data_IF_881426195661
#
_entry.id   IF_881426195661
#
_cell.length_a   1.000
_cell.length_b   1.000
_cell.length_c   1.000
_cell.angle_alpha   90.00
_cell.angle_beta   90.00
_cell.angle_gamma   90.00
#
_symmetry.space_group_name_H-M   'P 1'
#
loop_
_entity.id
_entity.type
_entity.pdbx_description
1 polymer ?
#
# COMPACT_ATOMS: atom_id res chain seq x y z
N UNK A 1 -36.40 4.30 0.24
CA UNK A 1 -35.51 5.45 -0.15
C UNK A 1 -36.04 6.67 0.52
N UNK A 2 -35.46 6.91 1.63
CA UNK A 2 -35.15 8.24 2.29
C UNK A 2 -34.48 8.94 1.77
N UNK A 3 -34.79 10.15 0.77
CA UNK A 3 -33.75 11.13 0.42
C UNK A 3 -33.33 11.56 1.68
N UNK A 4 -34.36 12.52 2.46
CA UNK A 4 -34.03 13.23 3.74
C UNK A 4 -32.97 12.70 4.55
N UNK A 5 -32.77 11.13 4.47
CA UNK A 5 -31.65 10.67 5.65
C UNK A 5 -30.39 10.06 4.76
N UNK A 6 -30.26 10.26 3.05
CA UNK A 6 -29.39 10.19 2.65
C UNK A 6 -28.63 11.87 2.42
N UNK A 7 -29.71 12.42 2.65
CA UNK A 7 -28.93 14.62 2.59
C UNK A 7 -27.93 14.17 3.98
N UNK A 8 -28.66 13.85 5.16
CA UNK A 8 -28.14 14.01 6.51
C UNK A 8 -27.15 12.83 6.80
N UNK A 9 -26.79 11.92 6.08
CA UNK A 9 -25.42 10.84 5.95
C UNK A 9 -24.60 11.60 5.39
N UNK A 10 -24.99 12.65 3.57
CA UNK A 10 -23.57 12.88 3.01
C UNK A 10 -23.17 14.20 4.20
N UNK A 11 -23.81 15.05 4.39
CA UNK A 11 -24.03 16.11 5.39
C UNK A 11 -22.87 15.50 6.73
N UNK A 12 -23.25 14.26 7.03
CA UNK A 12 -22.52 13.82 8.42
C UNK A 12 -20.78 13.32 8.08
N UNK A 13 -21.19 12.76 6.77
CA UNK A 13 -19.61 12.74 6.05
C UNK A 13 -18.73 13.76 5.97
N UNK A 14 -19.45 14.61 4.79
CA UNK A 14 -18.63 15.88 4.71
C UNK A 14 -18.87 15.42 3.44
N UNK A 15 -18.84 16.72 2.64
CA UNK A 15 -18.79 16.98 1.03
C UNK A 15 -17.39 17.26 0.16
N UNK A 16 -16.69 16.39 -0.34
CA UNK A 16 -17.08 15.63 -1.04
C UNK A 16 -17.31 14.18 -1.02
N UNK A 17 -18.93 13.48 -1.48
CA UNK A 17 -18.53 12.45 -1.21
C UNK A 17 -18.94 11.30 -2.31
N UNK A 18 -18.84 10.02 -2.40
CA UNK A 18 -18.69 9.11 -3.53
C UNK A 18 -20.20 8.16 -3.59
N UNK A 19 -21.00 8.22 -4.55
CA UNK A 19 -21.68 7.20 -4.69
C UNK A 19 -21.32 5.80 -4.82
N UNK A 20 -21.28 4.94 -4.82
CA UNK A 20 -21.01 3.35 -5.20
C UNK A 20 -22.18 1.79 -5.48
N UNK A 21 -22.41 1.24 -6.54
CA UNK A 21 -22.47 0.35 -6.51
C UNK A 21 -22.42 -0.63 -5.73
N UNK A 22 -22.76 -1.26 -5.04
CA UNK A 22 -22.69 -2.34 -4.08
C UNK A 22 -21.63 -4.04 -4.45
N UNK A 23 -22.70 -3.86 -5.78
CA UNK A 23 -22.44 -4.82 -6.37
C UNK A 23 -21.07 -4.62 -7.82
N UNK A 24 -20.71 -3.23 -7.78
CA UNK A 24 -19.58 -2.64 -8.54
C UNK A 24 -18.16 -2.93 -8.07
N UNK A 25 -17.23 -2.86 -9.26
CA UNK A 25 -15.95 -3.25 -8.93
C UNK A 25 -15.46 -2.35 -10.31
N UNK A 26 -13.72 -2.28 -10.65
CA UNK A 26 -12.53 -1.56 -11.33
C UNK A 26 -13.34 -0.30 -12.05
N UNK A 27 -13.58 0.43 -10.91
CA UNK A 27 -14.19 1.86 -11.39
C UNK A 27 -15.30 2.03 -12.22
N UNK A 28 -16.56 0.99 -12.09
CA UNK A 28 -17.80 1.05 -13.11
C UNK A 28 -18.58 1.20 -11.45
N UNK A 29 -19.86 2.08 -11.80
CA UNK A 29 -20.67 2.08 -10.62
C UNK A 29 -20.80 3.37 -9.53
N UNK A 30 -19.78 4.04 -9.67
CA UNK A 30 -19.41 5.00 -8.81
C UNK A 30 -19.20 6.24 -9.74
N UNK A 31 -20.02 7.21 -8.98
CA UNK A 31 -19.86 8.92 -9.11
C UNK A 31 -19.61 9.86 -7.97
N UNK A 32 -18.82 10.77 -8.12
CA UNK A 32 -18.32 11.88 -7.37
C UNK A 32 -19.32 12.76 -7.23
N UNK A 33 -19.26 13.39 -6.00
CA UNK A 33 -20.75 14.78 -5.97
C UNK A 33 -20.10 15.39 -4.26
N UNK A 34 -19.64 16.95 -5.09
CA UNK A 34 -19.25 17.51 -4.67
C UNK A 34 -20.05 18.30 -3.73
N UNK A 35 -21.40 18.78 -4.20
CA UNK A 35 -22.72 19.40 -3.65
C UNK A 35 -23.52 18.64 -3.24
N UNK A 36 -24.53 19.02 -1.97
CA UNK A 36 -25.85 18.62 -1.95
C UNK A 36 -26.79 18.45 -2.57
N UNK A 37 -26.84 19.94 -3.77
CA UNK A 37 -27.61 19.78 -4.85
C UNK A 37 -27.74 18.65 -5.61
N UNK A 38 -26.62 17.77 -6.44
CA UNK A 38 -26.01 17.31 -7.10
C UNK A 38 -26.51 15.40 -6.55
N UNK A 39 -26.53 15.34 -5.10
CA UNK A 39 -26.81 14.32 -4.30
C UNK A 39 -27.74 13.28 -4.86
N UNK A 40 -28.86 13.39 -4.47
CA UNK A 40 -29.98 12.64 -5.07
C UNK A 40 -30.29 12.33 -6.41
N UNK A 41 -29.92 13.39 -7.21
CA UNK A 41 -29.83 12.72 -9.01
C UNK A 41 -28.42 11.88 -8.93
N UNK A 42 -26.84 12.09 -8.56
CA UNK A 42 -26.36 11.04 -8.60
C UNK A 42 -26.46 9.54 -7.97
N UNK A 43 -27.18 9.67 -6.69
CA UNK A 43 -27.98 8.76 -6.23
C UNK A 43 -28.60 7.50 -7.75
N UNK A 44 -29.84 8.42 -7.98
CA UNK A 44 -30.89 7.80 -8.81
C UNK A 44 -29.93 7.26 -10.50
N UNK A 45 -28.86 7.94 -10.79
CA UNK A 45 -28.52 7.56 -11.89
C UNK A 45 -27.78 6.47 -11.62
N UNK A 46 -26.36 6.16 -10.65
CA UNK A 46 -25.91 5.09 -10.40
C UNK A 46 -26.66 3.73 -9.78
N UNK A 47 -27.82 4.03 -9.19
CA UNK A 47 -29.03 2.60 -8.83
C UNK A 47 -29.21 2.27 -10.22
N UNK A 48 -29.53 3.39 -11.55
CA UNK A 48 -29.90 2.85 -12.68
C UNK A 48 -28.66 2.15 -13.92
N UNK A 49 -27.75 2.81 -13.39
CA UNK A 49 -26.46 2.06 -14.17
C UNK A 49 -25.57 0.54 -13.24
N UNK A 50 -26.31 0.53 -11.78
CA UNK A 50 -26.12 -0.90 -11.06
C UNK A 50 -26.63 -1.81 -11.56
N UNK A 51 -28.22 -1.46 -11.30
CA UNK A 51 -29.65 -2.24 -11.94
C UNK A 51 -28.91 -2.83 -13.35
N UNK A 52 -28.77 -1.79 -14.15
CA UNK A 52 -28.68 -2.32 -15.82
C UNK A 52 -27.42 -3.33 -15.91
N UNK A 53 -25.94 -3.25 -15.08
CA UNK A 53 -24.99 -3.72 -15.10
C UNK A 53 -24.78 -5.02 -14.27
N UNK A 54 -25.47 -5.07 -13.04
CA UNK A 54 -25.07 -5.99 -12.15
C UNK A 54 -26.23 -6.41 -11.45
N UNK A 55 -27.57 -6.23 -12.03
CA UNK A 55 -28.83 -6.90 -11.77
C UNK A 55 -29.15 -6.66 -10.36
N UNK A 56 -28.05 -5.66 -9.63
CA UNK A 56 -28.44 -4.93 -8.17
C UNK A 56 -28.50 -3.47 -8.08
N UNK A 57 -29.47 -2.62 -7.47
CA UNK A 57 -29.57 -1.43 -7.49
C UNK A 57 -29.14 -0.97 -6.26
N UNK A 58 -28.40 -1.17 -5.22
CA UNK A 58 -27.98 -0.97 -4.24
C UNK A 58 -26.67 -0.14 -4.30
N UNK A 59 -26.84 1.02 -3.89
CA UNK A 59 -25.77 1.86 -3.35
C UNK A 59 -25.45 2.52 -2.11
N UNK A 60 -23.90 2.95 -1.63
CA UNK A 60 -23.78 3.33 -0.43
C UNK A 60 -22.73 4.75 -0.61
N UNK A 61 -22.58 5.36 0.29
CA UNK A 61 -21.87 6.95 0.02
C UNK A 61 -20.81 6.12 0.81
N UNK A 62 -19.54 6.75 0.20
CA UNK A 62 -18.45 6.89 1.38
C UNK A 62 -17.69 8.36 1.22
N UNK A 63 -16.87 8.86 2.35
CA UNK A 63 -16.11 9.70 2.01
C UNK A 63 -15.17 10.30 0.34
N UNK A 64 -15.10 10.95 -0.37
CA UNK A 64 -14.23 11.37 -1.71
C UNK A 64 -13.26 11.56 -0.70
N UNK A 65 -12.19 11.01 -1.39
CA UNK A 65 -10.65 11.73 -0.77
C UNK A 65 -10.25 12.57 -2.21
N UNK A 66 -10.08 13.43 -2.15
CA UNK A 66 -9.65 14.27 -3.64
C UNK A 66 -7.90 14.92 -3.94
N UNK A 67 -7.12 14.13 -2.98
CA UNK A 67 -5.24 14.20 -3.07
C UNK A 67 -4.57 12.97 -2.05
N UNK A 68 -5.47 12.01 -1.86
CA UNK A 68 -4.78 10.77 -1.03
C UNK A 68 -3.47 10.45 -1.24
N UNK A 69 -3.13 10.43 -0.22
CA UNK A 69 -1.60 9.64 -0.74
C UNK A 69 -2.32 8.17 0.24
N UNK A 70 -1.40 6.82 -0.94
CA UNK A 70 -1.74 5.53 0.17
C UNK A 70 -0.27 5.71 0.96
N UNK A 71 -0.86 5.34 2.02
CA UNK A 71 -0.19 4.91 3.26
C UNK A 71 -0.74 3.66 3.91
N UNK A 72 0.73 2.98 4.27
CA UNK A 72 0.27 1.80 4.68
C UNK A 72 1.06 1.51 5.87
N UNK A 73 0.94 0.58 6.82
CA UNK A 73 1.16 -0.37 7.80
C UNK A 73 1.99 -1.38 7.66
N UNK A 74 3.32 -1.60 8.40
CA UNK A 74 3.67 -3.04 8.06
C UNK A 74 3.36 -3.68 9.43
N UNK A 75 2.63 -4.96 10.01
CA UNK A 75 3.06 -5.26 10.68
C UNK A 75 3.38 -6.84 10.56
N UNK A 76 3.91 -7.77 12.13
CA UNK A 76 3.89 -8.70 12.07
C UNK A 76 2.76 -9.22 13.80
N UNK A 77 2.92 -10.62 13.78
CA UNK A 77 2.16 -10.84 14.69
C UNK A 77 2.46 -13.05 14.87
N UNK A 78 2.82 -13.39 15.76
CA UNK A 78 2.31 -14.60 15.86
C UNK A 78 1.48 -15.44 17.03
N UNK A 79 1.57 -16.62 17.11
CA UNK A 79 0.31 -17.49 18.06
C UNK A 79 0.78 -16.91 19.44
N UNK A 80 1.26 -16.87 19.75
CA UNK A 80 1.69 -16.61 21.16
C UNK A 80 0.81 -15.26 21.81
N UNK A 81 0.15 -14.43 20.68
CA UNK A 81 -0.51 -12.80 21.14
C UNK A 81 0.45 -11.94 20.88
N UNK A 82 1.53 -12.37 20.49
CA UNK A 82 2.65 -10.99 20.50
C UNK A 82 2.10 -10.59 19.01
N UNK A 83 2.24 -9.35 18.73
CA UNK A 83 2.00 -8.45 17.48
C UNK A 83 3.32 -6.92 17.67
N UNK A 84 3.66 -6.65 16.39
CA UNK A 84 4.75 -5.19 16.56
C UNK A 84 4.28 -4.80 15.29
N UNK A 85 4.68 -3.22 14.80
CA UNK A 85 4.41 -2.70 13.85
C UNK A 85 6.06 -2.49 13.74
N UNK A 86 6.32 -2.58 12.07
CA UNK A 86 7.46 -2.05 11.49
C UNK A 86 7.16 -0.64 10.95
N UNK A 87 6.89 0.14 10.98
CA UNK A 87 6.17 1.42 11.02
C UNK A 87 5.38 1.66 9.70
N UNK A 88 5.14 2.90 8.70
CA UNK A 88 4.76 2.92 7.31
C UNK A 88 5.40 3.07 6.65
N UNK A 89 4.60 2.92 5.19
CA UNK A 89 5.45 3.00 4.05
C UNK A 89 4.45 4.27 3.21
N UNK A 90 5.11 5.03 2.37
CA UNK A 90 4.91 5.48 1.35
C UNK A 90 4.46 4.97 -0.13
N UNK A 91 3.25 4.30 -0.54
CA UNK A 91 3.14 3.98 -1.68
C UNK A 91 2.38 4.80 -2.46
N UNK A 92 2.60 6.16 -2.87
CA UNK A 92 1.71 6.90 -3.73
C UNK A 92 2.05 7.05 -5.05
N UNK A 93 2.89 6.74 -5.52
CA UNK A 93 3.66 7.14 -6.72
C UNK A 93 3.27 5.43 -7.59
N UNK A 94 2.32 5.80 -8.24
CA UNK A 94 1.38 4.33 -8.88
C UNK A 94 1.32 4.43 -10.45
N UNK A 95 1.29 3.64 -11.22
CA UNK A 95 1.11 3.48 -12.37
C UNK A 95 0.11 2.67 -12.96
N UNK A 96 -1.42 3.27 -13.39
CA UNK A 96 -2.57 2.40 -13.63
C UNK A 96 -2.79 1.35 -12.72
N UNK A 97 -2.31 1.72 -11.17
CA UNK A 97 -3.23 1.66 -9.75
C UNK A 97 -1.69 0.11 -9.70
N UNK A 98 -0.95 0.13 -10.13
CA UNK A 98 0.44 -0.24 -9.38
C UNK A 98 1.65 0.59 -8.67
N UNK A 99 2.44 0.09 -7.78
CA UNK A 99 3.04 1.07 -7.13
C UNK A 99 4.03 0.75 -7.54
N UNK A 100 5.32 1.64 -8.06
CA UNK A 100 6.49 2.06 -8.49
C UNK A 100 7.40 2.22 -8.05
N UNK A 101 7.62 3.30 -7.14
CA UNK A 101 8.38 3.37 -6.01
C UNK A 101 7.41 3.63 -4.32
N UNK A 102 8.52 3.10 -3.34
CA UNK A 102 7.77 3.27 -2.24
C UNK A 102 9.09 3.59 -1.46
N UNK A 103 8.22 4.37 -0.27
CA UNK A 103 9.72 4.75 0.91
C UNK A 103 9.23 4.43 1.90
N UNK A 104 10.14 4.46 3.08
CA UNK A 104 9.68 4.76 4.41
C UNK A 104 10.80 5.65 5.26
N UNK A 105 10.20 5.87 6.16
CA UNK A 105 8.50 5.94 6.76
C UNK A 105 8.34 6.91 5.47
N UNK A 106 7.12 6.95 5.65
CA UNK A 106 6.08 7.90 4.38
C UNK A 106 6.54 9.20 5.27
N UNK A 107 7.01 10.14 4.13
CA UNK A 107 7.19 11.66 4.93
C UNK A 107 6.14 12.53 5.06
N UNK A 108 6.00 13.72 5.53
CA UNK A 108 5.20 14.54 6.19
C UNK A 108 3.80 13.69 6.69
N UNK A 109 3.82 12.80 6.83
CA UNK A 109 2.50 12.12 8.56
C UNK A 109 2.98 12.73 8.83
N UNK A 110 1.66 13.42 9.75
CA UNK A 110 1.42 13.84 11.48
C UNK A 110 1.86 13.16 12.39
N UNK A 111 2.76 13.17 13.30
CA UNK A 111 2.99 12.11 13.73
C UNK A 111 1.96 11.58 14.93
N UNK A 112 1.31 12.34 15.56
CA UNK A 112 0.37 12.14 16.67
C UNK A 112 -0.60 11.28 15.40
N UNK A 113 -1.30 11.47 14.86
CA UNK A 113 -1.98 10.59 13.57
C UNK A 113 -0.96 9.05 13.30
N UNK A 114 0.21 9.50 13.15
CA UNK A 114 0.64 8.16 12.82
C UNK A 114 1.04 7.03 13.95
N UNK A 115 1.60 7.88 15.34
CA UNK A 115 1.28 6.96 16.44
C UNK A 115 0.08 6.40 16.73
N UNK A 116 -1.19 7.09 16.40
CA UNK A 116 -2.32 6.61 17.14
C UNK A 116 -2.68 5.14 15.56
N UNK A 117 -2.32 5.07 14.44
CA UNK A 117 -2.48 4.29 13.20
C UNK A 117 -1.59 3.69 13.32
N UNK A 118 -0.50 3.79 13.93
CA UNK A 118 0.59 1.93 14.16
C UNK A 118 -0.03 1.32 15.67
N UNK A 119 -0.61 1.78 16.61
CA UNK A 119 -1.30 1.24 17.54
C UNK A 119 -2.45 0.82 17.78
N UNK A 120 -3.15 1.55 16.36
CA UNK A 120 -4.51 0.74 15.99
C UNK A 120 -4.32 -0.58 15.08
N UNK A 121 -3.30 -0.58 14.71
CA UNK A 121 -2.63 -1.91 13.25
C UNK A 121 -2.70 -2.54 14.50
N UNK A 122 -1.54 -2.71 15.44
CA UNK A 122 -1.25 -3.70 16.71
C UNK A 122 -2.09 -4.27 17.19
N UNK A 123 -3.43 -3.19 17.89
CA UNK A 123 -4.48 -3.42 18.79
C UNK A 123 -4.93 -4.66 17.59
N UNK A 124 -5.74 -4.16 16.34
CA UNK A 124 -6.36 -5.08 15.53
C UNK A 124 -5.50 -6.45 15.41
N UNK A 125 -4.34 -6.38 15.44
CA UNK A 125 -3.33 -7.85 15.18
C UNK A 125 -3.69 -8.82 15.88
N UNK A 126 -3.25 -8.10 17.17
CA UNK A 126 -3.88 -9.00 18.55
C UNK A 126 -5.35 -9.70 18.75
N UNK A 127 -6.37 -8.16 18.68
CA UNK A 127 -7.74 -9.07 19.15
C UNK A 127 -8.11 -9.60 17.79
N UNK A 128 -7.99 -9.94 16.58
CA UNK A 128 -8.16 -10.66 15.45
C UNK A 128 -7.16 -12.27 15.96
N UNK A 129 -6.25 -11.88 16.46
CA UNK A 129 -5.29 -13.24 16.79
C UNK A 129 -4.30 -13.69 15.74
N UNK A 130 -4.34 -12.52 14.83
CA UNK A 130 -3.30 -12.75 13.66
C UNK A 130 -2.34 -13.11 13.71
N UNK A 131 -1.77 -13.66 12.61
CA UNK A 131 -0.48 -14.39 12.57
C UNK A 131 0.70 -14.19 11.34
N UNK A 132 1.47 -13.65 11.46
CA UNK A 132 2.60 -13.95 10.17
C UNK A 132 2.61 -12.36 9.58
N UNK A 133 3.06 -12.18 8.74
CA UNK A 133 3.54 -10.72 8.03
C UNK A 133 2.15 -10.57 7.35
N UNK A 134 1.42 -8.72 7.80
CA UNK A 134 0.68 -8.33 6.95
C UNK A 134 0.91 -6.56 6.46
N UNK A 135 -0.23 -6.42 5.77
CA UNK A 135 -0.33 -4.53 5.71
C UNK A 135 -1.65 -4.13 5.55
N UNK A 136 -1.38 -3.26 6.73
CA UNK A 136 -3.09 -2.35 6.40
C UNK A 136 -2.62 -1.68 5.31
N UNK A 137 -3.83 -1.30 4.56
CA UNK A 137 -3.59 -0.44 3.82
C UNK A 137 -4.21 1.33 4.13
N UNK A 138 -3.93 2.03 3.82
CA UNK A 138 -5.17 3.28 4.27
C UNK A 138 -4.19 4.92 2.90
N UNK A 139 -5.78 5.45 2.44
CA UNK A 139 -5.72 7.00 2.17
C UNK A 139 -5.52 7.82 3.29
N UNK A 140 -4.11 8.67 3.29
CA UNK A 140 -4.32 9.56 4.06
C UNK A 140 -4.30 10.97 3.11
N UNK A 141 -4.83 11.66 3.93
CA UNK A 141 -5.41 13.13 3.89
C UNK A 141 -5.57 14.19 4.44
N UNK A 142 -5.18 15.50 4.59
CA UNK A 142 -5.28 16.61 6.27
C UNK A 142 -5.49 15.87 7.20
N UNK A 143 -4.06 15.19 7.36
CA UNK A 143 -3.73 14.42 8.63
C UNK A 143 -4.86 13.06 9.31
N UNK A 144 -5.28 12.86 8.70
CA UNK A 144 -6.34 11.43 9.27
C UNK A 144 -6.22 10.49 7.62
N UNK A 145 -6.33 9.07 8.49
CA UNK A 145 -5.86 7.93 7.93
C UNK A 145 -7.51 7.23 8.08
N UNK A 146 -7.90 6.97 6.24
CA UNK A 146 -8.78 5.99 5.92
C UNK A 146 -9.05 4.64 5.09
N UNK A 147 -9.22 3.61 6.30
CA UNK A 147 -8.76 1.94 6.35
C UNK A 147 -9.14 1.55 4.54
N UNK A 148 -8.42 0.91 4.27
CA UNK A 148 -8.73 0.36 2.72
C UNK A 148 -9.07 -0.98 2.90
N UNK A 149 -8.22 -1.72 2.92
CA UNK A 149 -8.02 -3.16 3.21
C UNK A 149 -6.85 -3.99 4.31
N UNK A 150 -6.57 -4.64 4.56
CA UNK A 150 -5.36 -5.41 5.01
C UNK A 150 -4.85 -6.68 3.76
N UNK A 151 -3.98 -6.57 3.63
CA UNK A 151 -2.90 -7.64 3.24
C UNK A 151 -2.60 -8.48 3.80
N UNK A 152 -3.14 -9.70 3.51
CA UNK A 152 -2.77 -10.82 4.90
C UNK A 152 -1.49 -11.88 4.26
N UNK A 153 -0.17 -10.95 3.50
CA UNK A 153 0.80 -11.27 3.38
C UNK A 153 2.12 -10.50 3.06
N UNK A 154 3.17 -11.22 3.38
CA UNK A 154 4.16 -10.19 2.63
C UNK A 154 3.88 -9.15 1.63
N UNK A 155 4.17 -7.88 1.29
CA UNK A 155 4.29 -7.49 -0.16
C UNK A 155 5.51 -7.23 -0.77
N UNK A 156 5.47 -6.43 -1.67
CA UNK A 156 6.53 -6.62 -2.61
C UNK A 156 7.79 -5.94 -1.75
N UNK A 157 7.37 -4.15 -1.54
CA UNK A 157 7.49 -3.19 -0.81
C UNK A 157 8.30 -3.50 0.38
N UNK A 158 8.09 -4.59 0.62
CA UNK A 158 8.64 -5.20 2.61
C UNK A 158 10.18 -4.51 2.75
N UNK A 159 11.22 -4.08 1.68
CA UNK A 159 12.34 -4.60 1.60
C UNK A 159 12.98 -3.16 2.30
N UNK A 160 11.70 -1.85 2.12
CA UNK A 160 12.35 -0.36 2.56
C UNK A 160 11.48 -0.63 4.69
N UNK A 161 10.62 -1.13 4.91
CA UNK A 161 10.46 -1.37 6.31
C UNK A 161 11.73 -2.05 6.70
N UNK A 162 12.30 -3.44 6.38
CA UNK A 162 13.12 -4.02 6.69
C UNK A 162 14.78 -3.21 6.87
N UNK A 163 14.89 -2.16 5.39
CA UNK A 163 15.63 -1.25 5.62
C UNK A 163 15.77 -0.22 7.00
N UNK A 164 14.87 0.36 7.12
CA UNK A 164 14.88 1.24 8.68
C UNK A 164 14.44 0.67 9.81
N UNK A 165 14.20 -0.55 9.71
CA UNK A 165 13.79 -1.27 11.27
C UNK A 165 15.36 -2.16 11.45
N UNK A 166 15.61 -2.64 10.84
CA UNK A 166 16.45 -3.71 10.50
C UNK A 166 16.34 -5.11 11.09
N UNK A 167 14.86 -5.27 11.22
CA UNK A 167 13.92 -6.55 11.17
C UNK A 167 14.31 -7.18 9.71
N UNK A 168 14.14 -7.89 9.93
CA UNK A 168 14.26 -9.61 8.79
C UNK A 168 12.98 -10.17 8.64
N UNK A 169 11.86 -9.55 7.57
CA UNK A 169 10.18 -9.70 7.38
C UNK A 169 10.41 -11.12 7.09
N UNK A 170 10.60 -11.55 6.67
CA UNK A 170 10.65 -13.07 5.70
C UNK A 170 11.50 -14.23 6.85
N UNK A 171 12.20 -13.81 7.55
CA UNK A 171 12.68 -14.64 8.16
C UNK A 171 12.03 -14.95 9.77
N UNK A 172 10.65 -13.36 9.84
CA UNK A 172 10.18 -13.94 11.28
C UNK A 172 9.10 -14.54 10.24
N UNK A 173 8.06 -14.14 9.40
CA UNK A 173 7.38 -15.07 8.86
C UNK A 173 7.30 -16.56 8.71
N UNK A 174 8.85 -17.07 8.55
CA UNK A 174 9.18 -18.58 8.77
C UNK A 174 9.14 -19.19 9.74
N UNK A 175 10.08 -18.05 10.85
CA UNK A 175 9.95 -18.55 12.68
C UNK A 175 8.55 -18.43 12.79
N UNK A 176 7.86 -17.65 12.97
CA UNK A 176 6.40 -17.80 13.31
C UNK A 176 5.24 -18.80 12.63
N UNK A 177 6.06 -19.02 11.54
CA UNK A 177 4.87 -20.29 10.52
C UNK A 177 5.48 -21.42 11.61
N UNK A 178 6.39 -21.58 11.89
CA UNK A 178 7.32 -22.52 12.45
C UNK A 178 7.18 -23.03 14.18
N UNK A 179 6.25 -21.86 14.36
CA UNK A 179 5.48 -22.04 16.08
C UNK A 179 6.51 -20.91 16.37
N UNK A 180 7.46 -20.36 16.37
CA UNK A 180 8.36 -19.64 17.46
C UNK A 180 7.70 -18.28 17.92
N UNK A 181 7.97 -17.85 18.91
CA UNK A 181 7.70 -16.35 19.14
C UNK A 181 8.49 -15.44 18.37
N UNK A 182 8.11 -14.32 17.61
CA UNK A 182 8.39 -12.83 17.45
C UNK A 182 9.63 -12.94 17.88
N UNK A 183 11.04 -12.70 17.61
CA UNK A 183 11.74 -12.40 17.82
C UNK A 183 12.32 -10.62 17.99
N UNK A 184 11.43 -10.55 18.30
CA UNK A 184 11.52 -8.83 18.65
C UNK A 184 10.23 -8.27 19.52
N UNK A 185 10.31 -7.38 20.02
CA UNK A 185 8.94 -6.95 20.95
C UNK A 185 9.00 -5.20 20.06
N UNK A 186 8.07 -4.48 20.46
CA UNK A 186 7.89 -3.18 19.73
C UNK A 186 9.06 -1.97 20.36
N UNK A 187 9.65 -2.46 21.34
CA UNK A 187 10.80 -1.74 22.16
C UNK A 187 11.71 -1.77 21.33
N UNK A 188 12.23 -2.67 20.68
CA UNK A 188 13.21 -3.40 19.96
C UNK A 188 13.39 -2.74 18.18
N UNK A 189 12.23 -2.38 18.18
CA UNK A 189 11.76 -1.49 16.53
C UNK A 189 12.31 -0.20 16.78
N UNK A 190 13.40 0.47 16.07
CA UNK A 190 13.69 1.34 16.34
C UNK A 190 13.85 1.85 15.03
N UNK A 191 13.48 2.81 14.55
CA UNK A 191 13.35 3.49 12.99
C UNK A 191 14.99 4.07 13.32
N UNK A 192 15.73 3.67 11.70
CA UNK A 192 16.86 4.42 11.23
C UNK A 192 16.80 5.25 10.00
N UNK A 193 17.05 6.34 10.11
CA UNK A 193 16.98 6.57 8.37
C UNK A 193 16.01 6.60 7.45
N UNK A 194 16.37 6.40 6.39
CA UNK A 194 15.07 6.82 5.49
C UNK A 194 15.34 5.54 4.45
N UNK A 195 14.49 4.98 3.42
CA UNK A 195 14.61 3.70 2.34
C UNK A 195 13.80 4.07 1.28
N UNK A 196 14.12 3.52 0.22
CA UNK A 196 13.37 4.11 -0.50
C UNK A 196 14.18 2.73 -1.69
N UNK A 197 12.34 2.21 -2.59
CA UNK A 197 12.73 1.06 -3.39
C UNK A 197 12.16 1.39 -4.75
N UNK A 198 12.35 1.05 -5.62
CA UNK A 198 11.83 1.33 -7.39
C UNK A 198 12.13 0.01 -7.93
N UNK A 199 10.79 0.10 -8.35
CA UNK A 199 10.60 -1.40 -8.64
C UNK A 199 11.17 -1.27 -10.09
N UNK A 200 12.22 -2.42 -11.00
CA UNK A 200 12.49 -2.46 -12.20
C UNK A 200 12.06 -3.47 -12.63
N UNK A 201 10.95 -3.38 -14.72
CA UNK A 201 10.42 -4.22 -14.64
C UNK A 201 10.84 -4.25 -16.60
N UNK A 202 11.04 -5.25 -17.07
CA UNK A 202 11.22 -5.54 -18.23
C UNK A 202 10.24 -4.73 -19.38
N UNK A 203 10.44 -3.90 -19.68
CA UNK A 203 9.06 -2.84 -20.45
C UNK A 203 10.06 -2.19 -21.18
N UNK A 204 8.98 -1.95 -22.03
CA UNK A 204 9.31 -0.69 -23.05
C UNK A 204 9.22 0.68 -22.11
N UNK A 205 10.54 1.52 -22.36
CA UNK A 205 10.10 2.63 -21.80
C UNK A 205 9.41 3.66 -22.03
N UNK A 206 9.12 3.71 -23.15
CA UNK A 206 8.51 4.58 -23.61
C UNK A 206 6.84 4.28 -23.76
N UNK A 207 6.36 3.11 -23.84
CA UNK A 207 5.28 2.39 -24.46
C UNK A 207 4.62 1.87 -23.18
N UNK A 208 5.76 0.93 -21.89
CA UNK A 208 5.58 0.70 -20.97
C UNK A 208 4.98 -0.83 -21.44
N UNK A 209 4.97 -1.71 -22.39
CA UNK A 209 4.85 -2.72 -22.67
C UNK A 209 5.68 -3.58 -22.39
N UNK A 210 4.98 -4.87 -21.56
CA UNK A 210 6.06 -5.70 -21.16
C UNK A 210 6.95 -6.27 -22.32
N UNK A 211 8.44 -6.35 -22.22
CA UNK A 211 9.58 -6.46 -23.13
C UNK A 211 10.24 -7.98 -22.62
N UNK A 212 9.42 -9.30 -22.71
CA UNK A 212 10.01 -10.36 -22.44
C UNK A 212 11.77 -10.59 -23.07
N UNK A 213 12.14 -11.31 -22.90
CA UNK A 213 13.24 -11.78 -23.89
C UNK A 213 14.68 -12.09 -23.06
N UNK A 214 15.67 -12.49 -23.88
CA UNK A 214 17.07 -12.21 -23.46
C UNK A 214 17.69 -11.24 -22.36
N UNK A 215 18.41 -11.17 -21.44
CA UNK A 215 18.79 -10.75 -20.60
C UNK A 215 20.19 -10.74 -21.19
N UNK A 216 20.76 -10.06 -21.97
CA UNK A 216 22.09 -10.15 -22.33
C UNK A 216 23.67 -10.16 -21.55
N UNK A 217 22.80 -8.69 -20.60
CA UNK A 217 24.22 -8.45 -19.58
C UNK A 217 23.46 -7.93 -18.05
N UNK A 218 23.89 -8.48 -16.98
CA UNK A 218 23.38 -7.89 -16.01
C UNK A 218 24.08 -6.98 -15.43
N UNK A 219 23.74 -6.22 -14.88
CA UNK A 219 25.28 -5.36 -13.69
C UNK A 219 24.80 -4.88 -12.78
N UNK A 220 24.10 -4.99 -11.49
CA UNK A 220 23.13 -4.60 -10.72
C UNK A 220 24.38 -3.59 -9.68
N UNK A 221 23.52 -2.17 -9.15
CA UNK A 221 24.83 -1.56 -8.77
C UNK A 221 24.87 -1.78 -7.31
N UNK A 222 25.30 -1.24 -6.32
CA UNK A 222 26.06 -1.91 -5.34
C UNK A 222 26.78 -1.10 -4.27
N UNK A 223 27.23 -1.19 -3.26
CA UNK A 223 27.65 -0.57 -2.41
C UNK A 223 27.16 -0.11 -0.75
N UNK A 224 27.59 0.69 0.10
CA UNK A 224 27.02 0.82 1.42
C UNK A 224 25.85 1.58 1.05
N UNK A 225 24.39 1.35 1.65
CA UNK A 225 23.27 1.26 1.44
C UNK A 225 22.60 1.04 0.10
N UNK A 226 22.83 0.43 -0.50
CA UNK A 226 22.36 -0.19 -1.87
C UNK A 226 21.85 -1.44 -1.83
N UNK A 227 20.74 -2.10 -2.27
CA UNK A 227 20.17 -3.43 -1.81
C UNK A 227 19.70 -3.36 -3.48
N UNK A 228 19.76 -4.56 -3.75
CA UNK A 228 19.12 -5.06 -5.17
C UNK A 228 18.60 -6.61 -5.13
N UNK A 229 17.23 -6.80 -5.15
CA UNK A 229 16.68 -8.11 -4.70
C UNK A 229 16.01 -8.26 -6.30
N UNK A 230 16.59 -9.29 -6.60
CA UNK A 230 16.44 -9.84 -8.12
C UNK A 230 16.69 -11.49 -8.46
N UNK A 231 16.00 -12.03 -8.92
CA UNK A 231 16.30 -13.70 -9.77
C UNK A 231 16.51 -13.52 -11.09
N UNK A 232 17.13 -12.53 -11.82
CA UNK A 232 17.93 -12.56 -12.92
C UNK A 232 18.97 -12.67 -12.87
N UNK A 233 19.71 -13.02 -14.23
CA UNK A 233 21.15 -12.94 -14.25
C UNK A 233 21.38 -12.70 -16.02
N UNK A 234 23.01 -12.81 -15.78
CA UNK A 234 23.25 -12.83 -17.40
C UNK A 234 23.19 -13.97 -18.35
N UNK A 235 22.16 -13.92 -19.31
CA UNK A 235 21.53 -15.28 -20.07
C UNK A 235 19.87 -15.25 -19.43
N UNK A 236 19.51 -14.52 -18.33
CA UNK A 236 18.04 -15.27 -18.11
C UNK A 236 17.23 -15.11 -19.05
N UNK A 237 16.14 -15.59 -19.27
CA UNK A 237 14.71 -15.16 -20.84
C UNK A 237 14.06 -14.84 -19.73
N UNK A 238 13.48 -13.36 -19.76
CA UNK A 238 12.36 -13.24 -19.01
C UNK A 238 11.25 -14.10 -19.78
N UNK A 239 10.43 -14.58 -19.01
CA UNK A 239 8.96 -15.43 -19.91
C UNK A 239 8.03 -14.45 -19.99
N UNK A 240 6.88 -14.42 -20.82
CA UNK A 240 6.18 -13.89 -21.38
C UNK A 240 4.42 -13.75 -20.53
N UNK A 241 4.88 -14.88 -19.50
CA UNK A 241 3.63 -15.37 -18.74
C UNK A 241 3.35 -15.25 -17.39
N UNK A 242 4.41 -14.11 -16.65
CA UNK A 242 4.28 -13.56 -15.56
C UNK A 242 4.48 -12.13 -15.53
N UNK A 243 4.79 -11.66 -14.36
CA UNK A 243 4.89 -10.24 -14.31
C UNK A 243 5.98 -10.12 -15.21
N UNK A 244 6.10 -8.45 -14.89
CA UNK A 244 7.66 -8.01 -15.84
C UNK A 244 8.70 -7.56 -14.86
N UNK A 245 8.05 -7.40 -13.71
CA UNK A 245 9.23 -6.74 -12.73
C UNK A 245 10.25 -8.06 -12.46
N UNK A 246 11.32 -7.51 -12.21
CA UNK A 246 12.73 -8.41 -12.76
C UNK A 246 13.51 -8.19 -11.86
N UNK A 247 13.89 -7.02 -10.60
CA UNK A 247 14.27 -6.24 -10.10
C UNK A 247 13.85 -5.08 -8.85
N UNK A 248 13.85 -5.33 -7.88
CA UNK A 248 13.97 -4.21 -6.55
C UNK A 248 14.86 -3.52 -6.65
N UNK A 249 15.20 -2.12 -6.95
CA UNK A 249 16.69 -1.01 -6.35
C UNK A 249 16.08 -0.70 -4.97
N UNK A 250 16.86 -0.99 -3.99
CA UNK A 250 16.67 -0.46 -2.72
C UNK A 250 17.38 0.39 -1.98
N UNK A 251 17.46 1.82 -1.49
CA UNK A 251 18.47 2.38 -1.13
C UNK A 251 18.42 2.80 -0.16
N UNK A 252 19.16 2.88 0.86
CA UNK A 252 18.87 3.44 2.62
C UNK A 252 19.73 4.91 2.86
N UNK A 253 19.78 5.64 3.70
CA UNK A 253 20.19 6.52 4.27
C UNK A 253 20.20 7.18 5.23
N UNK A 254 21.18 8.46 5.99
CA UNK A 254 20.43 8.79 7.11
C UNK A 254 18.91 9.73 7.00
N UNK A 255 19.17 10.18 6.26
CA UNK A 255 18.02 11.11 5.89
C UNK A 255 17.27 10.59 4.19
N UNK A 256 16.34 11.27 4.31
CA UNK A 256 15.49 11.23 2.71
C UNK A 256 16.64 11.64 1.99
N UNK A 257 17.52 12.50 1.71
CA UNK A 257 17.87 13.18 0.71
C UNK A 257 18.74 12.39 0.44
N UNK A 258 20.15 12.01 1.47
CA UNK A 258 20.48 10.78 1.18
C UNK A 258 20.06 9.37 0.22
N UNK A 259 19.07 8.74 0.90
CA UNK A 259 18.55 7.92 0.09
C UNK A 259 18.58 8.03 -1.26
N UNK A 260 17.28 9.23 -1.71
CA UNK A 260 17.42 9.62 -3.01
C UNK A 260 18.88 9.48 -3.97
N UNK A 261 19.66 10.61 -3.29
CA UNK A 261 21.42 10.66 -3.70
C UNK A 261 21.63 8.98 -3.82
N UNK A 262 21.95 8.51 -3.06
CA UNK A 262 21.96 6.76 -3.81
C UNK A 262 21.44 6.05 -4.62
N UNK A 263 20.17 6.54 -4.54
CA UNK A 263 19.08 5.67 -5.80
C UNK A 263 19.31 6.59 -7.08
N UNK A 264 19.40 7.72 -6.74
CA UNK A 264 19.98 8.72 -8.34
C UNK A 264 21.49 7.86 -9.09
N UNK A 265 22.35 7.51 -8.38
CA UNK A 265 23.66 6.76 -8.36
C UNK A 265 23.29 5.06 -8.67
N UNK A 266 22.44 4.98 -8.31
CA UNK A 266 22.01 3.48 -8.24
C UNK A 266 21.60 2.93 -9.81
#
# INVERSE_FOLDING_TARGET
>A
NDDEKNLTIARDIGFPVIVKAAAGGGGRGMRVVHTEANLLSSIQITQSEAKAAFGDATVYLEKFLEKPRHVEVQVLADKHGNAVHLYDRDCSLQRRHQKVLEEAPAPGVDPDARAQVLEACVTACKNMGYVGAGTFEFLYEDGRFYFIEMNTRVQVEHPVSEMVTGVDIIREQISVAAGNPLSVTQDDVVLNGHAIECRINAENPDTFLPSPGLIERYHPPGGPGVRVDSHIYSGYSVPPHYDSMIAKFITHGATRDEALKRMEIA
#
